data_IF_991392209967
#
_entry.id   IF_991392209967
#
_cell.length_a   1.000
_cell.length_b   1.000
_cell.length_c   1.000
_cell.angle_alpha   90.00
_cell.angle_beta   90.00
_cell.angle_gamma   90.00
#
_symmetry.space_group_name_H-M   'P 1'
#
loop_
_entity.id
_entity.type
_entity.pdbx_description
1 polymer ?
#
# COMPACT_ATOMS: atom_id res chain seq x y z
N UNK A 1 9.73 -4.31 9.20
CA UNK A 1 8.62 -3.82 9.33
C UNK A 1 8.51 -2.98 10.54
N UNK A 2 7.90 -1.88 11.08
CA UNK A 2 7.95 -0.69 12.05
C UNK A 2 6.29 -1.66 12.57
N UNK A 3 6.39 -2.35 13.71
CA UNK A 3 5.38 -2.53 14.17
C UNK A 3 4.46 -1.32 15.31
N UNK A 4 4.94 -0.36 15.45
CA UNK A 4 4.60 0.40 16.33
C UNK A 4 4.91 1.97 15.35
N UNK A 5 3.93 3.05 15.82
CA UNK A 5 4.43 4.51 15.88
C UNK A 5 4.27 4.72 16.90
N UNK A 6 4.14 6.60 17.03
CA UNK A 6 3.98 7.47 17.90
C UNK A 6 5.24 7.79 19.14
N UNK A 7 4.40 8.40 20.25
CA UNK A 7 5.04 8.37 21.32
C UNK A 7 5.79 7.02 21.84
N UNK A 8 6.88 6.92 22.68
CA UNK A 8 7.37 5.90 23.16
C UNK A 8 6.67 4.29 22.46
N UNK A 9 6.75 4.07 21.31
CA UNK A 9 6.16 3.28 20.28
C UNK A 9 4.48 2.40 21.09
N UNK A 10 3.83 4.07 21.64
CA UNK A 10 2.25 3.11 21.72
C UNK A 10 1.33 3.15 21.44
N UNK A 11 1.28 2.64 19.98
CA UNK A 11 0.57 2.55 18.90
C UNK A 11 0.92 1.45 17.78
N UNK A 12 -0.07 0.83 17.46
CA UNK A 12 0.40 0.14 16.33
C UNK A 12 0.03 0.35 15.27
N UNK A 13 0.95 -0.14 14.47
CA UNK A 13 1.15 0.00 13.03
C UNK A 13 -0.29 -1.08 12.32
N UNK A 14 -1.02 -0.33 11.59
CA UNK A 14 -2.58 -1.44 10.83
C UNK A 14 -2.00 -1.61 9.18
N UNK A 15 -1.04 -1.04 8.85
CA UNK A 15 -0.43 -1.11 7.92
C UNK A 15 -0.45 -2.67 7.18
N UNK A 16 -1.45 -3.00 6.17
CA UNK A 16 -1.39 -4.39 5.24
C UNK A 16 -0.35 -4.50 4.65
N UNK A 17 -0.48 -5.91 3.59
CA UNK A 17 -0.23 -6.16 2.63
C UNK A 17 1.92 -6.18 2.59
N UNK A 18 2.23 -5.93 3.39
CA UNK A 18 3.24 -5.84 4.13
C UNK A 18 4.26 -3.88 3.56
N UNK A 19 2.93 -3.49 3.82
CA UNK A 19 3.00 -2.10 3.37
C UNK A 19 3.83 -1.29 4.65
N UNK A 20 4.63 -0.34 4.55
CA UNK A 20 6.00 0.04 5.17
C UNK A 20 4.95 1.42 6.07
N UNK A 21 4.98 1.07 7.65
CA UNK A 21 4.26 1.88 8.69
C UNK A 21 5.31 3.21 9.22
N UNK A 22 5.59 4.66 8.98
CA UNK A 22 5.79 5.69 9.62
C UNK A 22 5.82 5.62 10.85
N UNK A 23 7.06 5.37 11.47
CA UNK A 23 7.02 5.66 13.03
C UNK A 23 6.28 6.39 13.90
N UNK A 24 6.30 8.19 13.38
CA UNK A 24 6.18 9.10 13.85
C UNK A 24 4.54 9.00 13.53
N UNK A 25 3.92 9.23 12.79
CA UNK A 25 2.36 9.51 12.35
C UNK A 25 1.56 8.22 12.73
N UNK A 26 2.77 7.21 12.09
CA UNK A 26 1.44 5.90 11.53
C UNK A 26 1.18 5.62 10.18
N UNK A 27 1.10 6.81 9.20
CA UNK A 27 0.58 6.50 7.78
C UNK A 27 1.56 5.68 7.33
N UNK A 28 0.79 4.89 6.43
CA UNK A 28 1.02 3.54 5.82
C UNK A 28 1.40 3.97 4.45
N UNK A 29 3.16 3.82 3.71
CA UNK A 29 3.34 3.95 2.55
C UNK A 29 3.20 2.23 1.91
N UNK A 30 2.02 2.39 1.32
CA UNK A 30 1.56 1.17 0.04
C UNK A 30 2.86 0.56 -1.14
N UNK A 31 2.76 -0.93 -1.03
CA UNK A 31 3.53 -1.26 -1.78
C UNK A 31 2.53 -1.35 -3.28
N UNK A 32 3.24 -1.13 -4.85
CA UNK A 32 2.67 -1.30 -5.51
C UNK A 32 1.62 -2.21 -5.97
N UNK A 33 0.21 -1.88 -6.44
CA UNK A 33 -0.78 -2.78 -6.19
C UNK A 33 -1.38 -2.54 -5.36
N UNK A 34 -1.37 -2.11 -4.23
CA UNK A 34 -2.22 -1.69 -2.92
C UNK A 34 -2.27 -0.07 -3.16
N UNK A 35 -3.75 -0.12 -2.16
CA UNK A 35 -3.99 1.35 -1.44
C UNK A 35 -5.01 1.40 -0.67
N UNK A 36 -5.36 2.38 -0.01
CA UNK A 36 -6.42 2.48 1.00
C UNK A 36 -5.52 3.10 2.53
N UNK A 37 -6.12 3.56 3.11
CA UNK A 37 -5.44 4.23 4.26
C UNK A 37 -4.25 3.41 5.15
N UNK A 38 -4.74 1.83 5.32
CA UNK A 38 -3.87 1.02 5.63
C UNK A 38 -3.30 -0.25 4.19
N UNK A 39 -3.20 -0.16 3.14
CA UNK A 39 -2.86 -0.87 2.32
C UNK A 39 -4.16 -1.70 1.87
N UNK A 40 -4.64 -2.19 2.16
CA UNK A 40 -5.85 -2.91 2.49
C UNK A 40 -6.60 -3.24 1.09
N UNK A 41 -6.44 -2.20 0.47
CA UNK A 41 -6.99 -2.46 -1.00
C UNK A 41 -6.30 -2.83 -1.88
N UNK A 42 -6.45 -3.61 -2.94
CA UNK A 42 -6.11 -4.17 -4.10
C UNK A 42 -6.06 -2.43 -4.97
N UNK A 43 -5.52 -2.61 -5.83
CA UNK A 43 -5.25 -1.37 -7.31
C UNK A 43 -6.62 -1.86 -8.20
N UNK A 44 -7.85 -1.13 -8.40
CA UNK A 44 -8.52 -1.46 -9.33
C UNK A 44 -8.02 -2.28 -10.78
N UNK A 45 -8.59 -3.35 -11.32
CA UNK A 45 -7.99 -3.94 -12.62
C UNK A 45 -7.89 -3.23 -13.88
N UNK A 46 -6.64 -3.36 -13.89
CA UNK A 46 -6.00 -2.14 -15.28
C UNK A 46 -5.40 -0.97 -14.70
N UNK A 47 -5.04 -1.22 -13.45
CA UNK A 47 -4.11 -0.21 -12.75
C UNK A 47 -3.16 -1.03 -11.69
N UNK A 48 -2.23 -0.32 -11.75
CA UNK A 48 -0.52 -0.60 -10.59
C UNK A 48 0.03 0.64 -10.41
N UNK A 49 1.17 0.53 -9.75
CA UNK A 49 2.12 1.25 -9.06
C UNK A 49 2.06 1.61 -7.67
N UNK A 50 2.17 2.75 -7.23
CA UNK A 50 2.10 3.49 -6.23
C UNK A 50 0.54 4.45 -6.17
N UNK A 51 -0.10 3.92 -5.42
CA UNK A 51 -1.41 4.67 -5.05
C UNK A 51 -2.27 4.61 -5.97
N UNK A 52 -2.21 3.21 -7.03
CA UNK A 52 -2.85 2.54 -8.13
C UNK A 52 -2.74 3.52 -9.83
N UNK A 53 -1.83 4.47 -9.09
CA UNK A 53 -1.61 5.91 -10.54
C UNK A 53 -1.55 5.06 -11.89
N UNK A 54 -0.76 4.40 -12.10
CA UNK A 54 -0.23 3.66 -13.40
C UNK A 54 -1.15 3.06 -14.17
N UNK A 55 -1.48 3.26 -15.48
CA UNK A 55 -2.60 2.45 -16.31
C UNK A 55 -1.94 0.55 -16.79
N UNK A 56 -2.57 -0.09 -16.88
CA UNK A 56 -1.67 -1.31 -17.13
C UNK A 56 -2.22 -1.34 -18.64
N UNK A 57 -1.10 -0.74 -19.51
CA UNK A 57 -1.04 -0.84 -21.52
C UNK A 57 -0.59 -2.07 -21.38
N UNK A 58 -1.57 -3.37 -21.27
CA UNK A 58 -1.54 -4.31 -21.72
C UNK A 58 -2.20 -4.39 -23.45
N UNK A 59 -1.16 -4.88 -24.42
CA UNK A 59 -1.30 -4.91 -25.62
C UNK A 59 -1.70 -6.58 -25.83
N UNK A 60 -2.80 -7.21 -26.63
CA UNK A 60 -3.35 -8.27 -27.05
C UNK A 60 -3.70 -9.54 -25.98
N UNK A 61 -4.77 -8.78 -25.02
CA UNK A 61 -5.51 -9.51 -24.06
C UNK A 61 -4.51 -10.21 -22.40
N UNK A 62 -3.10 -9.30 -22.53
CA UNK A 62 -2.34 -9.72 -21.12
C UNK A 62 -3.30 -9.04 -20.15
N UNK A 63 -3.10 -9.91 -18.78
CA UNK A 63 -3.71 -9.60 -17.68
C UNK A 63 -2.70 -8.82 -17.03
N UNK A 64 -3.36 -7.84 -16.59
CA UNK A 64 -1.83 -7.06 -15.19
C UNK A 64 -2.24 -7.67 -14.30
N UNK A 65 -1.73 -8.52 -13.28
CA UNK A 65 -2.13 -9.29 -11.76
C UNK A 65 -0.72 -8.74 -10.73
#
# INVERSE_FOLDING_TARGET
>A
PAAFYGKDCGRVCQCQNGASCDHISGKCTCRTGFTGQHCEQRCAPGTFGYGCQQLCECMNNATCD
#
